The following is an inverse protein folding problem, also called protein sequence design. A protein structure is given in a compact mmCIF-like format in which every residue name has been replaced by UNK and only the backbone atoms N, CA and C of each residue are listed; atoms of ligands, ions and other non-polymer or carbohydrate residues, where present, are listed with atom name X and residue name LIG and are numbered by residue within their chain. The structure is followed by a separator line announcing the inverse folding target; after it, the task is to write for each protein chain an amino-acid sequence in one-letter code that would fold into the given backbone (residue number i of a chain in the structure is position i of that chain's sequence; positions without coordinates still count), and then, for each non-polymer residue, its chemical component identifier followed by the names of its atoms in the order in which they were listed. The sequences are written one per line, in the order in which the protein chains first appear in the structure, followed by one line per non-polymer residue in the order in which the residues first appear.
data_IF_387519200900
#
_entry.id   IF_387519200900
#
_cell.length_a   1.000
_cell.length_b   1.000
_cell.length_c   1.000
_cell.angle_alpha   90.00
_cell.angle_beta   90.00
_cell.angle_gamma   90.00
#
_symmetry.space_group_name_H-M   'P 1'
#
loop_
_entity.id
_entity.type
_entity.pdbx_description
1 polymer ?
#
# COMPACT_ATOMS: atom_id res chain seq x y z
N UNK A 1 -3.45 12.01 3.53
CA UNK A 1 -4.11 11.53 1.88
C UNK A 1 -5.70 11.34 1.88
N UNK A 2 -5.62 10.21 3.18
CA UNK A 2 -7.53 9.37 2.17
C UNK A 2 -7.97 11.29 2.12
N UNK A 3 -6.93 12.54 2.67
CA UNK A 3 -8.45 13.85 2.52
C UNK A 3 -8.06 14.70 1.25
N UNK A 4 -7.14 14.65 0.66
CA UNK A 4 -6.71 14.65 -0.63
C UNK A 4 -7.90 14.94 -2.23
N UNK A 5 -8.02 15.64 -2.44
CA UNK A 5 -9.18 16.10 -3.11
C UNK A 5 -9.16 14.72 -4.54
N UNK A 6 -7.95 14.42 -5.06
CA UNK A 6 -7.05 13.36 -5.82
C UNK A 6 -6.98 12.01 -5.59
N UNK A 7 -7.39 11.90 -4.09
CA UNK A 7 -7.16 10.76 -3.79
C UNK A 7 -8.82 9.71 -3.64
N UNK A 8 -8.21 8.72 -5.27
CA UNK A 8 -9.72 8.13 -5.38
C UNK A 8 -10.05 6.70 -4.74
N UNK A 9 -8.96 6.38 -3.92
CA UNK A 9 -9.25 4.76 -3.33
C UNK A 9 -9.92 5.39 -2.09
N UNK A 10 -11.08 4.66 -1.85
CA UNK A 10 -12.16 4.37 -0.46
C UNK A 10 -10.93 4.07 0.80
N UNK A 11 -11.89 4.60 1.53
CA UNK A 11 -10.42 5.05 2.85
C UNK A 11 -10.78 4.00 4.22
N UNK A 12 -11.87 3.03 3.88
CA UNK A 12 -12.16 1.70 4.64
C UNK A 12 -10.99 0.51 3.62
N UNK A 13 -10.84 0.86 2.49
CA UNK A 13 -9.56 0.21 2.15
C UNK A 13 -8.26 -0.16 2.37
N UNK A 14 -8.10 1.39 2.55
CA UNK A 14 -6.51 1.83 3.45
C UNK A 14 -6.07 1.40 4.49
N UNK A 15 -5.15 0.73 4.40
CA UNK A 15 -4.20 0.29 5.61
C UNK A 15 -2.81 1.34 5.49
N UNK A 16 -2.70 2.56 7.09
CA UNK A 16 -1.61 2.78 7.00
C UNK A 16 -0.06 1.82 7.45
N UNK A 17 1.24 2.30 6.90
CA UNK A 17 1.94 1.57 7.03
C UNK A 17 3.10 2.24 7.64
N UNK A 18 3.75 3.39 7.25
CA UNK A 18 4.00 4.84 7.38
C UNK A 18 5.45 4.18 6.88
N UNK A 19 6.95 4.73 7.09
CA UNK A 19 8.04 4.62 6.74
C UNK A 19 8.42 2.82 6.42
N UNK A 20 8.50 2.60 5.41
CA UNK A 20 8.83 3.15 4.08
C UNK A 20 8.02 3.13 3.52
N UNK A 21 6.80 2.67 3.24
CA UNK A 21 5.43 2.98 2.13
C UNK A 21 4.54 3.14 3.49
N UNK A 22 3.71 4.98 2.75
CA UNK A 22 2.30 4.87 3.57
C UNK A 22 1.15 3.77 3.74
N UNK A 23 0.60 3.84 2.71
CA UNK A 23 -0.04 2.71 2.37
C UNK A 23 -0.30 1.18 2.00
N UNK A 24 -0.93 0.38 2.50
CA UNK A 24 -1.64 -0.77 1.52
C UNK A 24 -3.15 -0.55 1.11
N UNK A 25 -3.07 -0.95 -0.29
CA UNK A 25 -4.97 -0.26 -0.08
C UNK A 25 -5.40 -1.67 -0.94
N UNK A 26 -6.36 -2.42 -0.20
CA UNK A 26 -7.02 -3.59 -0.25
C UNK A 26 -8.16 -3.18 -1.41
N UNK A 27 -8.35 -2.72 -2.56
CA UNK A 27 -9.33 -2.08 -3.43
C UNK A 27 -10.22 -3.66 -3.06
N UNK A 28 -11.24 -3.26 -3.09
CA UNK A 28 -12.70 -3.58 -3.00
C UNK A 28 -13.47 -4.43 -2.13
N UNK A 29 -12.17 -4.36 -1.02
CA UNK A 29 -12.77 -5.21 0.30
C UNK A 29 -13.76 -4.46 0.98
N UNK A 30 -13.86 -3.49 1.44
CA UNK A 30 -14.94 -2.77 1.90
C UNK A 30 -16.40 -2.96 1.41
N UNK A 31 -16.31 -2.61 0.01
CA UNK A 31 -17.56 -1.99 -0.39
C UNK A 31 -18.31 -4.14 -0.87
N UNK A 32 -17.22 -4.66 -1.26
CA UNK A 32 -17.25 -5.91 -2.30
C UNK A 32 -17.17 -6.59 -1.56
N UNK A 33 -16.65 -6.77 -0.27
CA UNK A 33 -16.22 -7.81 0.58
C UNK A 33 -14.89 -9.07 0.10
N UNK A 34 -14.32 -8.87 -1.00
CA UNK A 34 -13.53 -9.42 -1.54
C UNK A 34 -12.52 -8.47 -1.93
N UNK A 35 -11.11 -8.40 -2.10
CA UNK A 35 -9.54 -7.82 -2.06
C UNK A 35 -9.63 -8.19 -3.90
N UNK A 36 -9.57 -7.31 -4.50
CA UNK A 36 -9.22 -7.18 -6.25
C UNK A 36 -7.99 -6.71 -6.50
N UNK A 37 -7.14 -5.83 -5.81
CA UNK A 37 -6.11 -5.54 -6.04
C UNK A 37 -4.88 -4.94 -4.67
N UNK A 38 -4.11 -5.33 -4.48
CA UNK A 38 -3.34 -4.85 -3.26
C UNK A 38 -2.47 -4.01 -3.72
N UNK A 39 -2.09 -2.34 -3.59
CA UNK A 39 -1.91 -1.31 -3.88
C UNK A 39 -0.94 -0.56 -2.33
N UNK A 40 0.45 -0.80 -2.82
CA UNK A 40 1.15 -0.18 -2.24
C UNK A 40 1.69 0.81 -2.84
N UNK A 41 1.00 2.37 -1.45
CA UNK A 41 0.99 3.93 -1.84
C UNK A 41 1.89 4.53 -1.19
N UNK A 42 2.92 5.10 -1.75
CA UNK A 42 3.25 6.49 -1.09
C UNK A 42 3.07 7.63 -1.90
N UNK A 43 3.16 8.33 -0.41
CA UNK A 43 2.27 9.70 -0.77
C UNK A 43 3.25 10.94 -0.54
N UNK A 44 3.23 11.83 -1.89
CA UNK A 44 4.64 12.30 -2.19
C UNK A 44 3.52 14.14 -2.56
N UNK A 45 4.15 15.05 -2.13
CA UNK A 45 3.51 16.33 -2.13
C UNK A 45 4.66 17.30 -3.11
N UNK A 46 4.31 18.29 -3.56
CA UNK A 46 5.02 19.43 -4.35
C UNK A 46 6.09 18.51 -5.28
N UNK A 47 7.14 18.63 -5.38
CA UNK A 47 8.44 18.20 -5.83
C UNK A 47 9.43 16.91 -5.20
N UNK A 48 8.46 16.12 -4.26
CA UNK A 48 9.06 14.79 -3.49
C UNK A 48 8.73 14.31 -4.19
N UNK A 49 10.14 13.35 -4.30
CA UNK A 49 10.27 11.69 -4.85
C UNK A 49 10.68 11.03 -3.98
N UNK A 50 10.42 9.60 -4.22
CA UNK A 50 10.85 8.10 -3.45
C UNK A 50 12.09 8.41 -2.98
N UNK A 51 12.70 7.87 -1.81
CA UNK A 51 14.14 7.89 -0.96
C UNK A 51 14.25 6.36 -1.79
N UNK A 52 15.57 6.60 -1.46
CA UNK A 52 15.95 5.21 -1.98
C UNK A 52 15.26 3.72 -1.23
N UNK A 53 15.46 3.79 -0.11
CA UNK A 53 14.22 2.47 0.46
C UNK A 53 13.23 2.40 -0.25
N UNK A 54 12.64 3.76 -0.66
CA UNK A 54 10.77 3.85 -1.58
C UNK A 54 10.53 2.69 -3.12
N UNK A 55 12.08 3.20 -3.48
CA UNK A 55 12.55 2.87 -4.18
C UNK A 55 12.82 1.46 -4.78
N UNK A 56 13.26 0.93 -3.77
CA UNK A 56 13.89 -0.42 -3.48
C UNK A 56 12.52 -1.23 -3.52
N UNK A 57 11.42 -1.22 -2.87
CA UNK A 57 10.49 -1.44 -2.14
C UNK A 57 9.68 -1.28 -3.93
N UNK A 58 9.60 -0.52 -4.46
CA UNK A 58 9.04 -0.77 -5.66
C UNK A 58 9.10 -1.43 -6.46
N UNK A 59 10.97 -1.23 -6.81
CA UNK A 59 11.70 -2.22 -7.77
C UNK A 59 11.19 -4.10 -7.17
N UNK A 60 11.28 -4.28 -6.28
CA UNK A 60 10.52 -5.96 -5.71
C UNK A 60 9.58 -5.78 -6.07
N UNK A 61 8.65 -4.78 -6.18
CA UNK A 61 7.04 -5.05 -6.61
C UNK A 61 7.54 -5.29 -7.89
N UNK A 62 7.58 -4.26 -9.07
CA UNK A 62 7.98 -4.10 -10.18
C UNK A 62 8.42 -5.78 -10.77
N UNK A 63 9.28 -6.21 -10.51
CA UNK A 63 9.90 -7.55 -10.85
C UNK A 63 9.16 -8.90 -9.73
N UNK A 64 8.06 -8.25 -9.50
CA UNK A 64 6.93 -9.71 -8.96
C UNK A 64 8.00 -11.10 -7.87
N UNK A 65 8.55 -9.70 -6.72
CA UNK A 65 9.42 -10.51 -5.74
C UNK A 65 8.65 -10.31 -4.54
N UNK A 66 7.17 -10.89 -4.73
CA UNK A 66 6.27 -10.68 -3.32
C UNK A 66 6.10 -11.91 -2.73
N UNK A 67 6.27 -12.18 -1.48
CA UNK A 67 6.06 -13.33 -0.81
C UNK A 67 4.60 -12.79 0.76
N UNK A 68 4.00 -13.59 0.54
CA UNK A 68 2.82 -14.04 1.37
C UNK A 68 3.62 -15.06 2.75
N UNK A 69 3.74 -14.62 3.53
CA UNK A 69 4.18 -15.27 5.30
C UNK A 69 3.01 -15.26 6.05
N UNK A 70 2.34 -16.36 6.58
CA UNK A 70 1.44 -16.20 8.10
C UNK A 70 2.93 -17.20 8.60
N UNK A 71 2.53 -16.20 10.54
CA UNK A 71 3.13 -16.59 11.41
C UNK A 71 1.94 -17.47 12.47
N UNK A 72 1.60 -18.95 12.97
CA UNK A 72 0.68 -19.08 13.79
C UNK A 72 1.49 -19.48 15.34
N UNK A 73 0.95 -18.71 16.04
CA UNK A 73 1.26 -18.90 17.29
C UNK A 73 0.31 -19.63 17.76
N UNK A 74 1.02 -21.05 17.72
CA UNK A 74 -0.03 -21.99 18.83
C UNK A 74 0.33 -21.75 20.43
N UNK A 75 -0.43 -21.27 20.94
CA UNK A 75 -0.78 -21.21 22.68
C UNK A 75 -1.67 -22.51 22.41
#
# INVERSE_FOLDING_TARGET
APTFKTFRFEHNDCRSLFDPIDYVIFEGLHKKGKVEKIIFTDIKTGAARLKPNQKEVKNLIVNKKLEFKFYKNDK
#
